data_IF_674591020068
#
_entry.id   IF_674591020068
#
_cell.length_a   1.000
_cell.length_b   1.000
_cell.length_c   1.000
_cell.angle_alpha   90.00
_cell.angle_beta   90.00
_cell.angle_gamma   90.00
#
_symmetry.space_group_name_H-M   'P 1'
#
loop_
_entity.id
_entity.type
_entity.pdbx_description
1 polymer ?
#
# COMPACT_ATOMS: atom_id res chain seq x y z
N UNK A 1 -34.52 35.03 -19.43
CA UNK A 1 -35.18 33.95 -19.57
C UNK A 1 -34.62 33.38 -18.23
N UNK A 2 -35.54 32.85 -17.40
CA UNK A 2 -35.28 32.48 -16.39
C UNK A 2 -34.13 31.30 -16.27
N UNK A 3 -33.82 31.40 -15.07
CA UNK A 3 -32.37 29.96 -14.79
C UNK A 3 -32.80 28.69 -15.11
N UNK A 4 -32.18 28.05 -15.62
CA UNK A 4 -32.14 26.47 -15.45
C UNK A 4 -32.11 26.03 -13.72
N UNK A 5 -32.88 24.79 -13.49
CA UNK A 5 -32.67 24.25 -12.34
C UNK A 5 -32.81 23.00 -12.31
N UNK A 6 -32.03 21.92 -11.67
CA UNK A 6 -32.21 20.46 -11.33
C UNK A 6 -32.81 20.42 -10.15
N UNK A 7 -33.89 19.23 -10.04
CA UNK A 7 -34.29 18.76 -9.13
C UNK A 7 -33.69 17.49 -9.01
N UNK A 8 -33.32 17.09 -7.63
CA UNK A 8 -31.81 15.81 -7.92
C UNK A 8 -33.20 15.08 -7.19
N UNK A 9 -34.41 15.17 -6.86
CA UNK A 9 -35.80 14.82 -5.79
C UNK A 9 -36.02 13.58 -7.45
N UNK A 10 -36.19 14.60 -8.06
CA UNK A 10 -36.90 13.86 -9.32
C UNK A 10 -36.10 13.21 -10.73
N UNK A 11 -34.90 14.57 -10.67
CA UNK A 11 -34.22 13.43 -11.80
C UNK A 11 -34.70 14.61 -13.21
N UNK A 12 -34.85 16.00 -12.49
CA UNK A 12 -35.47 16.87 -13.85
C UNK A 12 -34.82 18.07 -14.04
N UNK A 13 -34.57 18.63 -15.14
CA UNK A 13 -33.71 19.93 -15.20
C UNK A 13 -35.04 21.03 -16.28
N UNK A 14 -35.18 21.69 -15.19
CA UNK A 14 -36.20 22.91 -16.01
C UNK A 14 -36.10 23.96 -15.43
N UNK A 15 -36.15 24.97 -16.34
CA UNK A 15 -36.75 26.84 -15.88
C UNK A 15 -37.04 26.88 -14.62
N UNK A 16 -36.77 27.52 -13.59
CA UNK A 16 -37.29 28.27 -12.59
C UNK A 16 -38.66 29.04 -12.58
N UNK A 17 -39.75 28.36 -12.18
CA UNK A 17 -40.98 28.55 -11.84
C UNK A 17 -41.66 27.58 -13.23
N UNK A 18 -41.16 26.69 -13.79
CA UNK A 18 -41.82 26.19 -14.66
C UNK A 18 -43.46 25.62 -14.77
N UNK A 19 -44.30 26.36 -15.33
CA UNK A 19 -45.90 25.83 -14.74
C UNK A 19 -46.21 24.43 -15.02
N UNK A 20 -45.52 23.79 -15.72
CA UNK A 20 -45.27 21.93 -16.05
C UNK A 20 -44.71 21.44 -15.55
N UNK A 21 -43.55 21.33 -15.36
CA UNK A 21 -42.94 20.65 -14.25
C UNK A 21 -43.38 20.63 -12.81
N UNK A 22 -43.84 22.13 -12.00
CA UNK A 22 -44.66 22.11 -10.98
C UNK A 22 -45.35 20.66 -10.13
N UNK A 23 -46.66 20.94 -11.39
CA UNK A 23 -47.83 19.62 -11.05
C UNK A 23 -47.22 18.49 -10.76
N UNK A 24 -46.20 18.35 -12.11
CA UNK A 24 -45.91 17.31 -12.32
C UNK A 24 -45.27 17.18 -10.95
N UNK A 25 -44.04 17.67 -10.11
CA UNK A 25 -43.44 16.93 -8.90
C UNK A 25 -44.83 17.28 -7.59
N UNK A 26 -45.26 17.95 -8.01
CA UNK A 26 -46.93 17.38 -6.86
C UNK A 26 -47.92 16.32 -7.30
N UNK A 27 -48.04 16.10 -8.12
CA UNK A 27 -48.83 15.18 -8.46
C UNK A 27 -47.87 13.59 -7.82
N UNK A 28 -46.50 13.84 -7.80
CA UNK A 28 -45.84 12.41 -7.45
C UNK A 28 -45.65 12.90 -5.92
N UNK A 29 -45.25 13.43 -5.52
CA UNK A 29 -45.89 13.96 -3.74
C UNK A 29 -46.58 13.40 -3.14
N UNK A 30 -47.96 13.66 -4.19
CA UNK A 30 -49.52 13.37 -3.53
C UNK A 30 -49.41 11.59 -3.99
N UNK A 31 -49.02 11.17 -5.00
CA UNK A 31 -48.89 9.42 -4.92
C UNK A 31 -47.76 8.56 -4.65
N UNK A 32 -46.98 9.13 -3.89
CA UNK A 32 -46.39 8.98 -2.56
C UNK A 32 -47.13 8.75 -1.42
N UNK A 33 -47.25 10.13 -1.13
CA UNK A 33 -47.91 10.02 0.08
C UNK A 33 -49.51 9.51 0.21
N UNK A 34 -49.75 8.69 -0.68
CA UNK A 34 -51.27 7.96 -1.05
C UNK A 34 -50.54 6.37 -0.36
N UNK A 35 -49.09 5.71 -0.79
CA UNK A 35 -48.94 4.88 -0.60
C UNK A 35 -49.12 3.59 -1.64
N UNK A 36 -49.37 4.21 -2.68
CA UNK A 36 -50.23 3.29 -3.79
C UNK A 36 -49.12 2.30 -4.16
N UNK A 37 -49.39 1.17 -4.09
CA UNK A 37 -48.35 -0.17 -4.74
C UNK A 37 -48.15 0.08 -5.95
N UNK A 38 -48.89 0.37 -6.60
CA UNK A 38 -48.33 0.49 -8.49
C UNK A 38 -47.04 1.42 -8.33
N UNK A 39 -47.05 2.78 -7.87
CA UNK A 39 -45.98 4.14 -7.78
C UNK A 39 -44.82 3.09 -7.05
N UNK A 40 -44.83 2.78 -6.03
CA UNK A 40 -44.11 1.99 -5.60
C UNK A 40 -43.08 1.19 -5.81
N UNK A 41 -43.76 0.34 -7.16
CA UNK A 41 -43.18 -0.60 -7.90
C UNK A 41 -42.35 0.05 -8.92
N UNK A 42 -43.18 1.41 -9.60
CA UNK A 42 -42.66 2.18 -11.14
C UNK A 42 -41.15 3.34 -9.88
N UNK A 43 -41.11 3.24 -9.04
CA UNK A 43 -40.00 3.80 -8.63
C UNK A 43 -39.33 3.08 -8.37
N UNK A 44 -39.35 1.69 -7.90
CA UNK A 44 -38.43 0.82 -7.71
C UNK A 44 -37.93 0.39 -9.46
N UNK A 45 -38.64 0.32 -9.89
CA UNK A 45 -38.36 -0.34 -10.94
C UNK A 45 -37.31 0.90 -11.76
N UNK A 46 -37.59 2.16 -11.82
CA UNK A 46 -36.56 2.97 -11.99
C UNK A 46 -35.06 3.13 -11.21
N UNK A 47 -35.26 3.31 -10.18
CA UNK A 47 -34.19 2.63 -9.59
C UNK A 47 -32.76 1.52 -9.79
N UNK A 48 -33.78 0.46 -10.34
CA UNK A 48 -33.27 -0.45 -10.64
C UNK A 48 -32.36 0.07 -12.25
N UNK A 49 -33.26 0.68 -13.19
CA UNK A 49 -32.35 0.96 -13.93
C UNK A 49 -31.27 2.06 -13.98
N UNK A 50 -31.88 3.20 -13.08
CA UNK A 50 -30.32 3.73 -12.65
C UNK A 50 -29.31 3.30 -12.07
N UNK A 51 -29.91 2.61 -11.14
CA UNK A 51 -28.25 1.72 -10.89
C UNK A 51 -28.03 0.61 -11.66
N UNK A 52 -28.62 0.29 -12.59
CA UNK A 52 -28.10 -0.79 -14.39
C UNK A 52 -27.61 0.06 -14.82
N UNK A 53 -27.99 1.65 -15.45
CA UNK A 53 -26.84 2.43 -16.09
C UNK A 53 -25.79 2.98 -15.30
N UNK A 54 -25.77 2.85 -14.08
CA UNK A 54 -24.82 3.37 -13.37
C UNK A 54 -23.77 2.54 -13.38
N UNK A 55 -24.14 1.08 -13.30
CA UNK A 55 -23.02 -0.46 -13.47
C UNK A 55 -22.39 -0.52 -14.40
N UNK A 56 -22.85 -0.28 -15.96
CA UNK A 56 -22.60 -0.58 -17.32
C UNK A 56 -22.08 0.88 -17.43
N UNK A 57 -22.04 1.97 -16.86
CA UNK A 57 -21.10 2.96 -17.27
C UNK A 57 -19.71 2.65 -16.21
N UNK A 58 -19.91 2.11 -15.37
CA UNK A 58 -18.64 1.70 -14.30
C UNK A 58 -18.27 0.54 -14.66
N UNK A 59 -18.48 0.07 -15.46
CA UNK A 59 -17.86 -1.32 -15.99
C UNK A 59 -17.12 -0.96 -17.43
N UNK A 60 -17.91 -0.22 -18.14
CA UNK A 60 -17.49 0.53 -19.46
C UNK A 60 -16.16 1.49 -19.21
N UNK A 61 -16.14 2.30 -18.17
CA UNK A 61 -15.06 3.02 -17.53
C UNK A 61 -13.73 2.32 -17.18
N UNK A 62 -14.02 1.11 -16.42
CA UNK A 62 -12.97 -0.01 -16.40
C UNK A 62 -12.44 -0.25 -17.23
N UNK A 63 -13.58 -0.54 -18.65
CA UNK A 63 -12.57 -1.28 -19.73
C UNK A 63 -11.75 -0.69 -20.46
N UNK A 64 -12.56 0.71 -20.63
CA UNK A 64 -11.53 1.49 -21.30
C UNK A 64 -10.06 2.05 -20.82
N UNK A 65 -10.15 2.17 -19.46
CA UNK A 65 -8.73 2.18 -18.55
C UNK A 65 -7.94 0.91 -18.60
N UNK A 66 -8.27 -0.40 -18.90
CA UNK A 66 -7.52 -1.65 -18.82
C UNK A 66 -6.79 -1.43 -20.63
N UNK A 67 -7.87 -0.76 -21.68
CA UNK A 67 -7.34 -0.72 -22.67
C UNK A 67 -6.08 0.14 -23.09
N UNK A 68 -6.57 1.61 -22.64
CA UNK A 68 -5.70 2.73 -22.40
C UNK A 68 -4.27 2.02 -22.13
N UNK A 69 -4.43 1.50 -20.61
CA UNK A 69 -3.34 0.79 -20.07
C UNK A 69 -2.51 -0.59 -20.78
N UNK A 70 -3.44 -1.03 -21.53
CA UNK A 70 -2.72 -2.22 -22.26
C UNK A 70 -2.23 -1.64 -23.11
N UNK A 71 -2.50 -0.48 -23.76
CA UNK A 71 -2.08 0.65 -24.87
C UNK A 71 -0.67 1.14 -24.31
N UNK A 72 -0.61 1.69 -23.36
CA UNK A 72 0.50 2.21 -22.68
C UNK A 72 1.88 1.69 -22.27
N UNK A 73 1.63 -0.20 -22.00
CA UNK A 73 2.23 -1.04 -21.78
C UNK A 73 3.18 -1.31 -23.30
N UNK A 74 2.02 -1.63 -24.07
CA UNK A 74 2.55 -1.73 -25.84
C UNK A 74 3.64 -0.35 -25.98
N UNK A 75 3.15 0.68 -25.77
CA UNK A 75 4.22 1.81 -26.16
C UNK A 75 5.17 1.63 -24.76
N UNK A 76 5.58 1.43 -24.16
CA UNK A 76 6.71 0.99 -23.01
C UNK A 76 6.85 -0.10 -23.62
N UNK A 77 6.98 -0.82 -24.21
CA UNK A 77 7.86 -2.11 -24.77
C UNK A 77 8.33 -1.87 -26.13
N UNK A 78 7.59 -1.09 -27.02
CA UNK A 78 8.43 -0.25 -28.24
C UNK A 78 9.39 0.67 -27.97
N UNK A 79 9.14 1.69 -26.83
CA UNK A 79 10.46 2.43 -26.61
C UNK A 79 11.55 1.21 -26.06
N UNK A 80 11.50 0.30 -24.95
CA UNK A 80 12.35 -0.47 -24.73
C UNK A 80 13.10 -1.13 -25.85
N UNK A 81 12.63 -2.14 -26.69
CA UNK A 81 12.89 -2.44 -27.73
C UNK A 81 13.89 -1.52 -28.87
N UNK A 82 13.17 -0.34 -28.99
CA UNK A 82 14.42 0.78 -29.70
C UNK A 82 15.30 0.98 -28.79
N UNK A 83 15.49 1.17 -27.46
CA UNK A 83 16.63 1.86 -26.28
C UNK A 83 17.61 0.25 -26.69
N UNK A 84 17.14 -0.62 -26.34
CA UNK A 84 17.77 -1.89 -26.62
C UNK A 84 18.59 -2.48 -28.13
N UNK A 85 17.70 -1.86 -29.06
CA UNK A 85 18.66 -1.58 -30.49
C UNK A 85 19.60 -0.70 -30.21
N UNK A 86 19.40 0.82 -29.73
CA UNK A 86 20.11 1.83 -29.98
C UNK A 86 21.59 1.27 -29.65
N UNK A 87 21.53 0.61 -27.67
CA UNK A 87 22.52 0.39 -26.97
C UNK A 87 23.17 -0.66 -27.94
N UNK A 88 22.63 -1.99 -28.38
CA UNK A 88 23.62 -2.63 -29.22
C UNK A 88 23.75 -2.04 -30.44
N UNK A 89 23.95 -1.34 -31.37
CA UNK A 89 24.08 -0.70 -32.35
C UNK A 89 25.69 0.30 -31.76
N UNK A 90 25.32 1.06 -30.05
CA UNK A 90 26.63 1.82 -29.97
C UNK A 90 27.67 0.57 -29.39
N UNK A 91 27.41 -0.24 -28.81
CA UNK A 91 28.29 -1.60 -28.53
C UNK A 91 28.79 -2.25 -29.67
N UNK A 92 28.35 -2.61 -30.95
CA UNK A 92 28.99 -2.61 -32.31
C UNK A 92 29.98 -1.52 -32.80
N UNK A 93 29.64 -0.17 -32.19
CA UNK A 93 30.48 0.86 -32.69
C UNK A 93 31.65 1.05 -31.97
N UNK A 94 31.57 1.13 -30.36
CA UNK A 94 32.29 0.73 -29.49
C UNK A 94 33.35 -0.29 -29.66
N UNK A 95 33.14 -1.64 -30.40
CA UNK A 95 34.08 -2.65 -30.88
C UNK A 95 34.79 -2.33 -32.37
N UNK A 96 34.08 -1.73 -33.04
CA UNK A 96 34.94 -1.59 -34.34
C UNK A 96 35.99 -0.26 -34.15
N UNK A 97 35.86 0.71 -32.79
CA UNK A 97 36.42 1.60 -32.86
C UNK A 97 37.62 0.81 -31.96
N UNK A 98 37.93 0.39 -31.13
CA UNK A 98 38.27 -0.43 -30.23
C UNK A 98 39.33 -1.11 -31.18
N UNK A 99 38.78 -1.99 -31.94
CA UNK A 99 39.52 -2.73 -33.15
C UNK A 99 40.70 -1.76 -33.88
N UNK A 100 40.07 -0.71 -34.71
CA UNK A 100 40.83 0.74 -35.20
C UNK A 100 42.17 1.18 -34.35
N UNK A 101 41.88 1.68 -33.22
CA UNK A 101 42.75 2.08 -32.09
C UNK A 101 43.80 1.05 -32.08
N UNK A 102 43.61 -0.79 -31.98
CA UNK A 102 44.43 -1.40 -31.95
C UNK A 102 45.37 -1.63 -32.79
N UNK A 103 44.76 -1.35 -34.14
CA UNK A 103 45.56 -1.31 -35.35
C UNK A 103 46.07 -0.10 -35.81
N UNK A 104 46.35 1.06 -35.36
CA UNK A 104 46.97 2.25 -35.13
C UNK A 104 47.71 2.25 -34.29
N UNK A 105 48.28 1.95 -33.11
CA UNK A 105 48.43 1.22 -31.85
C UNK A 105 50.11 0.84 -32.16
N UNK A 106 50.01 -0.58 -32.81
CA UNK A 106 51.71 -0.60 -33.80
C UNK A 106 52.80 0.30 -34.17
N UNK A 107 52.15 1.03 -34.91
CA UNK A 107 52.86 2.33 -35.49
C UNK A 107 53.00 3.43 -34.51
N UNK A 108 52.54 3.85 -33.45
CA UNK A 108 52.74 4.01 -32.13
C UNK A 108 53.86 3.71 -31.70
N UNK A 109 53.81 2.06 -31.50
CA UNK A 109 55.08 1.63 -30.23
C UNK A 109 55.97 1.45 -31.10
N UNK A 110 56.03 1.81 -32.78
CA UNK A 110 57.39 1.55 -33.31
C UNK A 110 58.29 2.94 -33.32
N UNK A 111 57.30 3.98 -33.58
CA UNK A 111 57.99 5.15 -33.41
C UNK A 111 58.62 5.23 -32.02
N UNK A 112 57.86 4.82 -30.93
CA UNK A 112 58.33 4.74 -29.59
C UNK A 112 59.54 4.12 -29.51
N UNK A 113 59.58 3.15 -29.86
CA UNK A 113 60.99 2.45 -29.88
C UNK A 113 61.90 3.17 -30.81
N UNK A 114 61.74 3.60 -32.19
CA UNK A 114 62.51 4.34 -32.99
C UNK A 114 63.00 5.65 -32.28
N UNK A 115 62.67 6.48 -31.44
CA UNK A 115 62.53 7.46 -30.66
C UNK A 115 63.67 6.82 -29.20
N UNK A 116 63.58 6.27 -28.69
CA UNK A 116 64.44 5.69 -28.00
C UNK A 116 66.14 5.21 -28.34
N UNK A 117 65.78 4.51 -29.52
CA UNK A 117 67.14 3.92 -29.67
C UNK A 117 67.77 5.57 -30.51
N UNK A 118 67.00 6.18 -30.84
CA UNK A 118 67.52 8.09 -31.10
C UNK A 118 67.96 8.56 -29.96
N UNK A 119 67.46 8.45 -29.06
CA UNK A 119 67.84 8.78 -27.54
C UNK A 119 68.83 8.36 -27.28
N UNK A 120 69.26 7.18 -27.33
CA UNK A 120 70.36 6.23 -27.09
C UNK A 120 71.85 6.71 -27.63
N UNK A 121 71.14 6.99 -28.92
CA UNK A 121 72.09 7.83 -29.99
C UNK A 121 73.42 9.34 -29.59
N UNK A 122 72.07 10.18 -29.21
CA UNK A 122 72.16 11.72 -28.82
C UNK A 122 72.62 11.59 -27.30
N UNK A 123 73.18 10.88 -26.75
CA UNK A 123 73.94 10.70 -25.29
C UNK A 123 75.47 10.72 -25.61
N UNK A 124 76.46 11.87 -26.19
CA UNK A 124 78.00 11.48 -26.43
C UNK A 124 78.18 12.48 -24.54
N UNK A 125 78.45 11.61 -23.76
CA UNK A 125 79.61 11.72 -22.46
C UNK A 125 79.43 12.96 -22.18
N UNK A 126 78.75 12.72 -20.69
CA UNK A 126 79.66 13.67 -19.64
C UNK A 126 79.87 12.55 -18.52
N UNK A 127 81.14 11.59 -18.32
CA UNK A 127 82.41 12.11 -17.93
C UNK A 127 82.06 12.77 -16.45
N UNK A 128 82.38 11.88 -15.09
CA UNK A 128 82.84 11.82 -14.50
C UNK A 128 82.68 13.88 -12.84
N UNK A 129 82.16 13.34 -12.20
CA UNK A 129 83.08 13.58 -10.91
C UNK A 129 82.17 12.98 -9.35
N UNK A 130 82.83 12.21 -8.66
CA UNK A 130 83.00 12.44 -7.27
C UNK A 130 82.12 13.31 -6.45
N UNK A 131 81.55 12.30 -5.10
CA UNK A 131 82.03 12.24 -3.88
C UNK A 131 80.81 11.50 -3.00
N UNK A 132 81.53 11.08 -1.62
CA UNK A 132 81.40 9.84 -1.01
C UNK A 132 81.04 10.24 0.41
N UNK A 133 80.22 9.13 0.65
CA UNK A 133 80.02 8.28 1.84
C UNK A 133 78.89 8.98 3.05
N UNK A 134 78.25 8.07 3.45
CA UNK A 134 77.77 7.62 4.48
C UNK A 134 77.35 6.49 4.96
N UNK A 135 77.88 5.60 5.35
CA UNK A 135 77.07 4.37 5.68
C UNK A 135 76.06 4.44 6.76
N UNK A 136 75.23 3.79 6.81
CA UNK A 136 74.50 2.34 8.06
C UNK A 136 74.22 1.21 7.60
N UNK A 137 74.56 0.38 8.36
CA UNK A 137 74.28 -1.32 7.39
C UNK A 137 72.83 -1.60 8.04
N UNK A 138 72.40 -2.37 7.44
CA UNK A 138 71.56 -3.59 7.53
C UNK A 138 70.82 -3.88 8.60
N UNK A 139 69.51 -4.66 7.94
CA UNK A 139 68.60 -5.69 8.22
C UNK A 139 67.37 -6.16 7.43
N UNK A 140 67.96 -6.60 6.61
CA UNK A 140 67.00 -8.01 6.32
C UNK A 140 65.78 -8.39 6.99
N UNK A 141 64.42 -8.82 6.96
CA UNK A 141 63.96 -9.66 5.81
C UNK A 141 62.38 -9.48 5.96
N UNK A 142 61.40 -9.98 5.47
CA UNK A 142 60.95 -9.86 4.08
C UNK A 142 59.57 -8.89 4.14
N UNK A 143 59.51 -8.77 2.81
CA UNK A 143 57.95 -8.81 2.18
C UNK A 143 56.87 -9.49 2.90
N UNK A 144 55.68 -8.76 3.05
CA UNK A 144 54.43 -9.16 2.84
C UNK A 144 53.42 -8.12 2.85
N UNK A 145 52.69 -8.48 1.33
CA UNK A 145 51.43 -7.57 0.88
C UNK A 145 50.66 -7.13 2.07
N UNK A 146 50.29 -6.51 2.34
CA UNK A 146 48.78 -5.95 2.71
C UNK A 146 48.52 -4.34 2.07
N UNK A 147 47.56 -3.87 1.36
CA UNK A 147 46.90 -3.39 0.93
C UNK A 147 46.23 -2.40 2.39
N UNK A 148 46.34 -1.44 2.60
CA UNK A 148 45.81 -0.25 3.55
C UNK A 148 45.43 1.09 2.98
N UNK A 149 44.37 1.75 2.16
CA UNK A 149 43.86 2.56 1.51
C UNK A 149 43.40 3.16 3.08
N UNK A 150 44.22 4.20 3.11
CA UNK A 150 43.33 5.71 3.92
C UNK A 150 42.30 5.32 4.44
N UNK A 151 42.66 6.11 5.44
CA UNK A 151 41.06 6.26 6.67
C UNK A 151 42.06 7.71 7.17
N UNK A 152 42.48 8.86 6.91
CA UNK A 152 42.07 9.82 7.34
C UNK A 152 41.33 11.69 7.08
N UNK A 153 40.67 10.63 8.32
CA UNK A 153 39.59 12.07 8.43
C UNK A 153 39.19 12.03 9.90
N UNK A 154 40.11 12.46 10.53
CA UNK A 154 39.54 12.51 12.36
C UNK A 154 39.92 14.37 12.38
N UNK A 155 38.70 15.15 12.08
CA UNK A 155 38.41 16.25 12.77
C UNK A 155 37.57 16.17 14.36
N UNK A 156 37.79 16.16 15.56
CA UNK A 156 37.24 16.32 16.60
C UNK A 156 36.43 17.93 16.94
N UNK A 157 35.48 18.00 16.72
CA UNK A 157 34.98 19.18 16.86
C UNK A 157 34.10 19.03 18.35
N UNK A 158 34.34 20.07 19.11
CA UNK A 158 33.81 20.06 20.59
C UNK A 158 32.40 20.53 20.36
N UNK A 159 31.41 19.42 21.70
CA UNK A 159 29.60 20.09 21.65
C UNK A 159 29.51 20.89 23.13
N UNK A 160 29.02 22.05 22.88
CA UNK A 160 28.35 22.77 23.86
C UNK A 160 27.33 22.35 24.40
N UNK A 161 27.29 22.32 25.66
CA UNK A 161 26.05 21.95 26.83
C UNK A 161 24.76 22.54 26.06
N UNK A 162 24.11 22.08 26.71
CA UNK A 162 22.21 22.75 26.15
C UNK A 162 21.65 23.51 27.24
N UNK A 163 21.30 24.69 26.53
CA UNK A 163 20.71 25.73 27.35
C UNK A 163 19.25 25.65 27.37
N UNK A 164 18.58 25.65 28.36
CA UNK A 164 17.05 24.99 28.58
C UNK A 164 16.87 26.84 28.40
N UNK A 165 15.73 26.95 27.29
CA UNK A 165 14.32 28.30 28.26
C UNK A 165 13.28 28.09 27.14
N UNK A 166 12.35 27.70 27.49
CA UNK A 166 11.06 28.01 26.66
C UNK A 166 10.42 29.61 26.53
N UNK A 167 10.21 29.70 25.24
CA UNK A 167 9.25 30.79 24.97
C UNK A 167 8.49 30.25 23.50
N UNK A 168 6.81 30.54 24.21
CA UNK A 168 5.66 30.02 23.68
C UNK A 168 5.47 31.54 22.84
N UNK A 169 5.31 31.03 21.16
CA UNK A 169 4.89 32.09 20.07
C UNK A 169 3.33 31.71 19.95
N UNK A 170 2.70 32.62 19.69
CA UNK A 170 1.56 32.80 19.28
C UNK A 170 1.65 32.88 17.70
N UNK A 171 0.49 31.78 16.88
CA UNK A 171 0.49 32.32 15.92
C UNK A 171 -0.23 33.58 15.35
N UNK A 172 0.33 34.34 14.73
CA UNK A 172 -0.13 35.85 13.89
C UNK A 172 -1.04 35.19 12.68
N UNK A 173 -2.05 36.26 12.96
CA UNK A 173 -3.43 36.22 12.10
C UNK A 173 -2.93 35.92 11.13
N UNK A 174 -4.42 35.86 9.62
CA UNK A 174 -4.60 35.87 8.66
C UNK A 174 -4.02 37.21 7.92
N UNK A 175 -3.50 37.39 6.88
CA UNK A 175 -3.90 38.21 5.41
C UNK A 175 -5.26 37.53 4.30
N UNK A 176 -6.02 38.51 4.89
CA UNK A 176 -7.02 38.72 3.81
C UNK A 176 -6.26 38.84 2.34
N UNK A 177 -6.83 38.42 1.22
CA UNK A 177 -6.64 39.23 -0.50
C UNK A 177 -6.91 37.81 -1.41
N UNK A 178 -7.26 38.42 -2.21
CA UNK A 178 -7.18 38.67 -3.58
C UNK A 178 -7.65 37.53 -4.70
N UNK A 179 -9.03 37.77 -5.40
CA UNK A 179 -9.24 37.04 -6.56
C UNK A 179 -8.76 37.47 -7.46
N UNK A 180 -8.23 36.29 -8.00
CA UNK A 180 -7.52 36.22 -9.61
C UNK A 180 -8.45 35.65 -10.53
N UNK A 181 -8.79 35.98 -11.13
CA UNK A 181 -9.99 35.35 -12.21
C UNK A 181 -8.92 35.33 -13.54
N UNK A 182 -8.52 34.01 -13.86
CA UNK A 182 -7.89 33.66 -14.81
C UNK A 182 -9.08 33.21 -16.04
N UNK A 183 -9.26 33.80 -16.64
CA UNK A 183 -10.09 33.30 -18.45
C UNK A 183 -9.05 32.77 -19.50
N UNK A 184 -9.29 31.09 -19.75
CA UNK A 184 -8.92 31.41 -20.35
C UNK A 184 -10.10 30.88 -21.89
N UNK A 185 -8.91 30.86 -22.79
CA UNK A 185 -10.05 31.46 -24.29
C UNK A 185 -10.49 29.45 -24.91
N UNK A 186 -11.71 29.56 -25.28
CA UNK A 186 -12.85 28.77 -26.16
C UNK A 186 -12.18 29.10 -27.39
N UNK A 187 -11.60 27.86 -27.89
CA UNK A 187 -11.59 28.34 -29.51
C UNK A 187 -13.06 27.68 -30.27
N UNK A 188 -13.33 28.97 -31.66
CA UNK A 188 -14.73 28.92 -31.85
C UNK A 188 -14.40 27.96 -32.92
N UNK A 189 -15.28 27.07 -33.34
CA UNK A 189 -15.47 25.77 -34.03
C UNK A 189 -16.41 26.12 -34.60
N UNK A 190 -16.56 26.29 -36.52
CA UNK A 190 -17.58 27.06 -37.12
C UNK A 190 -18.91 25.55 -37.46
N UNK A 191 -19.90 26.47 -37.85
CA UNK A 191 -21.08 25.75 -38.04
C UNK A 191 -21.09 25.51 -39.39
N UNK A 192 -21.39 24.01 -40.38
CA UNK A 192 -21.43 23.25 -41.01
C UNK A 192 -22.23 22.81 -41.66
N UNK A 193 -23.36 22.50 -42.14
CA UNK A 193 -24.77 22.03 -42.51
C UNK A 193 -25.58 20.33 -42.02
N UNK A 194 -26.06 20.11 -41.77
CA UNK A 194 -27.15 18.84 -41.64
C UNK A 194 -26.88 18.41 -42.96
N UNK A 195 -27.06 16.98 -43.18
CA UNK A 195 -28.40 16.36 -44.02
C UNK A 195 -28.95 15.06 -43.30
N UNK A 196 -29.81 14.80 -43.31
CA UNK A 196 -30.73 14.13 -43.89
C UNK A 196 -31.23 12.79 -42.65
N UNK A 197 -32.45 12.94 -42.12
CA UNK A 197 -33.42 11.32 -41.92
C UNK A 197 -33.08 10.31 -42.65
N UNK A 198 -32.97 9.25 -41.48
CA UNK A 198 -32.66 7.76 -42.04
C UNK A 198 -33.63 7.21 -40.88
N UNK A 199 -34.93 6.99 -41.61
CA UNK A 199 -35.58 6.25 -40.83
C UNK A 199 -35.42 4.93 -40.12
N UNK A 200 -36.19 4.60 -38.94
CA UNK A 200 -35.66 3.50 -38.18
C UNK A 200 -37.84 2.43 -38.43
N UNK A 201 -37.32 1.50 -38.30
CA UNK A 201 -38.66 0.65 -38.58
C UNK A 201 -39.12 0.29 -37.32
N UNK A 202 -40.71 -0.16 -37.76
CA UNK A 202 -41.65 -0.21 -36.30
C UNK A 202 -41.57 -1.24 -35.24
N UNK A 203 -41.42 -0.92 -33.89
CA UNK A 203 -41.53 -2.29 -32.92
C UNK A 203 -42.69 -2.67 -33.11
N UNK A 204 -42.33 -4.27 -32.89
CA UNK A 204 -43.45 -5.29 -32.52
C UNK A 204 -43.84 -5.25 -31.47
N UNK A 205 -45.87 -5.16 -31.59
CA UNK A 205 -46.45 -5.54 -30.08
C UNK A 205 -46.41 -6.77 -29.97
N UNK A 206 -45.86 -7.00 -29.23
CA UNK A 206 -46.58 -8.42 -28.19
C UNK A 206 -47.60 -8.17 -27.72
N UNK A 207 -48.89 -9.16 -28.24
CA UNK A 207 -50.16 -9.10 -27.85
C UNK A 207 -50.04 -10.46 -26.61
N UNK A 208 -50.46 -10.09 -24.84
CA UNK A 208 -50.66 -10.57 -23.92
C UNK A 208 -51.68 -11.62 -24.55
N UNK A 209 -51.83 -12.92 -24.29
CA UNK A 209 -52.79 -13.89 -23.79
C UNK A 209 -53.26 -14.16 -22.78
N UNK A 210 -54.42 -14.19 -22.50
CA UNK A 210 -55.09 -14.18 -21.04
C UNK A 210 -55.01 -15.95 -20.75
N UNK A 211 -54.54 -16.50 -20.00
CA UNK A 211 -54.69 -17.71 -19.64
C UNK A 211 -55.16 -17.95 -17.91
N UNK A 212 -56.38 -18.05 -17.84
CA UNK A 212 -57.11 -18.44 -16.82
C UNK A 212 -56.49 -20.04 -16.60
N UNK A 213 -56.37 -20.56 -14.94
CA UNK A 213 -56.10 -21.68 -14.50
C UNK A 213 -55.64 -22.11 -13.29
N UNK A 214 -56.71 -22.05 -12.29
CA UNK A 214 -56.21 -22.86 -11.34
C UNK A 214 -55.76 -22.10 -9.52
N UNK A 215 -56.15 -22.19 -9.12
CA UNK A 215 -55.92 -22.20 -7.51
C UNK A 215 -54.69 -22.84 -6.93
N UNK A 216 -54.43 -22.13 -6.41
CA UNK A 216 -52.96 -23.16 -5.36
C UNK A 216 -52.16 -22.41 -4.35
N UNK A 217 -53.42 -22.89 -3.20
CA UNK A 217 -53.09 -23.24 -1.18
C UNK A 217 -51.46 -22.86 -1.52
N UNK A 218 -50.43 -21.89 -1.34
CA UNK A 218 -49.44 -21.84 -1.13
C UNK A 218 -49.52 -20.89 0.31
N UNK A 219 -48.98 -21.11 1.35
CA UNK A 219 -48.87 -20.51 2.86
C UNK A 219 -47.62 -19.54 2.40
N UNK A 220 -48.53 -18.08 2.74
CA UNK A 220 -47.86 -17.00 2.69
C UNK A 220 -46.56 -17.01 3.56
N UNK A 221 -45.24 -16.63 3.14
CA UNK A 221 -43.84 -16.53 4.38
C UNK A 221 -44.28 -15.24 4.49
N UNK A 222 -44.67 -14.93 6.16
CA UNK A 222 -44.33 -13.51 6.44
C UNK A 222 -43.71 -12.64 5.78
N UNK A 223 -44.07 -11.68 4.89
CA UNK A 223 -43.42 -10.52 4.46
C UNK A 223 -42.18 -10.10 5.72
N UNK A 224 -40.95 -10.67 5.63
CA UNK A 224 -39.75 -9.63 6.25
C UNK A 224 -40.09 -8.55 5.84
N UNK A 225 -39.97 -7.57 6.78
CA UNK A 225 -39.91 -5.70 6.48
C UNK A 225 -38.08 -5.77 5.32
N UNK A 226 -38.80 -5.38 4.01
CA UNK A 226 -37.81 -4.85 3.24
C UNK A 226 -36.49 -4.07 3.90
N UNK A 227 -35.56 -4.82 4.40
CA UNK A 227 -34.21 -4.12 4.51
C UNK A 227 -33.87 -3.40 3.57
N UNK A 228 -33.91 -2.03 4.20
CA UNK A 228 -33.22 -0.95 2.57
C UNK A 228 -31.62 -1.14 2.52
N UNK A 229 -31.53 -2.07 0.97
CA UNK A 229 -30.36 -2.40 0.66
C UNK A 229 -28.91 -1.14 0.48
N UNK A 230 -28.80 -1.57 2.04
CA UNK A 230 -27.81 0.54 2.21
C UNK A 230 -26.44 -0.13 1.34
N UNK A 231 -26.15 1.21 0.79
CA UNK A 231 -25.60 1.15 -0.02
C UNK A 231 -24.14 0.56 0.14
N UNK A 232 -23.22 0.26 0.25
CA UNK A 232 -21.48 0.17 0.43
C UNK A 232 -21.03 1.13 0.50
N UNK A 233 -20.11 1.18 1.60
CA UNK A 233 -19.65 2.73 2.11
C UNK A 233 -18.75 3.11 0.61
N UNK A 234 -18.62 4.35 0.01
CA UNK A 234 -17.94 4.93 -1.33
C UNK A 234 -16.49 5.02 -0.35
N UNK A 235 -16.67 5.82 0.73
CA UNK A 235 -15.46 6.61 1.10
C UNK A 235 -15.43 6.52 2.65
N UNK A 236 -13.95 6.71 3.18
CA UNK A 236 -12.89 6.09 4.62
C UNK A 236 -14.18 6.88 5.18
N UNK A 237 -14.50 8.31 5.09
CA UNK A 237 -15.57 8.56 6.27
C UNK A 237 -17.24 7.87 5.92
N UNK A 238 -17.72 7.47 5.70
CA UNK A 238 -18.66 6.33 5.58
C UNK A 238 -18.72 5.74 6.04
N UNK A 239 -17.24 4.72 5.70
CA UNK A 239 -16.89 3.58 6.48
C UNK A 239 -16.42 3.59 8.12
N UNK A 240 -15.96 4.51 8.59
CA UNK A 240 -15.94 5.08 9.89
C UNK A 240 -16.95 5.45 10.67
N UNK A 241 -17.93 6.04 9.83
CA UNK A 241 -18.99 5.86 10.41
C UNK A 241 -20.15 4.95 10.50
N UNK A 242 -20.05 3.79 9.51
CA UNK A 242 -20.25 2.44 9.77
C UNK A 242 -19.87 1.65 11.02
N UNK A 243 -18.50 2.01 10.93
CA UNK A 243 -17.96 0.99 11.80
C UNK A 243 -18.56 1.84 13.50
N UNK A 244 -18.16 3.17 13.55
CA UNK A 244 -18.49 3.77 15.15
C UNK A 244 -20.28 3.36 15.35
N UNK A 245 -21.42 3.13 14.03
CA UNK A 245 -22.52 2.85 14.42
C UNK A 245 -22.44 1.34 14.94
N UNK A 246 -21.56 0.21 13.79
CA UNK A 246 -21.54 -0.99 14.58
C UNK A 246 -20.88 -1.40 16.15
N UNK A 247 -20.43 -0.55 16.61
CA UNK A 247 -20.09 -0.29 17.96
C UNK A 247 -21.06 -0.38 18.68
N UNK A 248 -22.47 0.73 18.97
CA UNK A 248 -23.53 1.06 19.51
C UNK A 248 -23.93 -0.43 19.55
N UNK A 249 -24.49 -0.15 21.03
CA UNK A 249 -25.32 -1.31 21.19
C UNK A 249 -26.64 -0.93 20.53
N UNK A 250 -27.33 -2.72 19.83
CA UNK A 250 -28.48 -2.46 19.16
C UNK A 250 -28.35 -2.62 17.89
N UNK A 251 -26.79 -1.95 17.34
CA UNK A 251 -27.25 -1.75 15.50
C UNK A 251 -26.58 -2.64 15.21
N UNK A 252 -27.44 -3.99 15.41
CA UNK A 252 -26.97 -5.33 14.59
C UNK A 252 -27.24 -5.02 13.40
N UNK A 253 -27.69 -4.30 12.57
CA UNK A 253 -27.45 -4.14 10.93
C UNK A 253 -26.41 -3.58 10.95
N UNK A 254 -25.81 -2.41 11.61
CA UNK A 254 -24.48 -2.09 10.94
C UNK A 254 -22.94 -3.17 11.20
N UNK A 255 -23.44 -3.87 12.03
CA UNK A 255 -22.41 -4.97 12.58
C UNK A 255 -22.49 -6.18 11.65
N UNK A 256 -23.58 -5.98 10.94
CA UNK A 256 -23.82 -7.34 9.94
C UNK A 256 -22.78 -6.88 9.16
N UNK A 257 -23.32 -5.32 8.63
CA UNK A 257 -23.00 -4.87 7.15
C UNK A 257 -21.08 -5.21 7.52
N UNK A 258 -21.04 -4.63 8.71
CA UNK A 258 -19.23 -4.67 9.05
C UNK A 258 -18.60 -5.99 8.53
N UNK A 259 -19.63 -7.02 9.54
CA UNK A 259 -18.61 -8.33 9.64
C UNK A 259 -18.92 -8.62 8.33
N UNK A 260 -19.75 -8.76 7.14
CA UNK A 260 -19.76 -9.15 5.37
C UNK A 260 -18.53 -7.83 4.77
N UNK A 261 -18.04 -6.95 4.93
CA UNK A 261 -17.07 -5.99 4.62
C UNK A 261 -15.95 -6.54 4.91
N UNK A 262 -15.91 -7.00 6.49
CA UNK A 262 -14.39 -7.63 6.51
C UNK A 262 -14.20 -8.93 5.80
N UNK A 263 -15.53 -10.13 5.63
CA UNK A 263 -15.56 -11.24 5.08
C UNK A 263 -14.92 -10.66 3.42
N UNK A 264 -15.77 -9.81 2.90
CA UNK A 264 -15.09 -9.91 1.41
C UNK A 264 -13.79 -9.22 1.60
N UNK A 265 -13.34 -8.51 2.21
CA UNK A 265 -11.71 -7.78 2.27
C UNK A 265 -11.02 -9.01 2.65
N UNK A 266 -11.53 -9.94 3.73
CA UNK A 266 -10.49 -11.55 3.81
C UNK A 266 -10.34 -12.27 2.48
N UNK A 267 -11.32 -12.56 1.81
CA UNK A 267 -11.33 -12.78 0.26
C UNK A 267 -10.81 -12.44 -1.07
N UNK A 268 -10.66 -10.96 -1.07
CA UNK A 268 -9.88 -9.96 -1.94
C UNK A 268 -8.11 -10.42 -1.63
N UNK A 269 -7.47 -10.76 -2.99
CA UNK A 269 -6.12 -10.62 -2.68
C UNK A 269 -5.51 -9.37 -2.31
N UNK A 270 -4.08 -9.48 -1.72
CA UNK A 270 -3.73 -8.20 -0.81
C UNK A 270 -3.40 -6.78 -2.31
N UNK A 271 -2.98 -7.41 -3.26
CA UNK A 271 -2.84 -6.79 -4.70
C UNK A 271 -4.04 -6.03 -5.02
N UNK A 272 -4.85 -6.72 -4.94
CA UNK A 272 -6.08 -5.98 -5.16
C UNK A 272 -7.08 -5.62 -3.91
N UNK A 273 -6.43 -5.39 -2.72
CA UNK A 273 -7.52 -4.72 -1.48
C UNK A 273 -7.61 -3.35 -2.11
N UNK A 274 -8.89 -2.60 -2.17
CA UNK A 274 -9.35 -1.54 -2.08
C UNK A 274 -8.53 -0.69 -0.42
N UNK A 275 -8.53 0.51 -0.76
CA UNK A 275 -8.49 1.23 0.39
C UNK A 275 -9.21 1.17 1.98
N UNK A 276 -10.68 0.68 1.28
CA UNK A 276 -11.81 0.83 2.56
C UNK A 276 -11.45 -0.46 3.13
N UNK A 277 -11.03 -1.80 2.47
CA UNK A 277 -10.89 -3.06 2.62
C UNK A 277 -9.57 -3.05 3.52
N UNK A 278 -8.29 -2.35 2.68
CA UNK A 278 -7.54 -2.31 4.08
C UNK A 278 -7.61 -1.44 5.20
N UNK A 279 -8.07 -0.68 4.94
CA UNK A 279 -8.71 0.15 6.56
C UNK A 279 -9.37 -0.52 7.43
N UNK A 280 -10.21 -1.27 6.88
CA UNK A 280 -11.70 -1.98 7.83
C UNK A 280 -10.82 -3.23 8.47
N UNK A 281 -9.86 -3.28 7.67
CA UNK A 281 -9.06 -4.88 8.41
C UNK A 281 -8.23 -4.22 9.16
N UNK A 282 -7.66 -3.13 9.30
CA UNK A 282 -6.69 -2.43 10.35
C UNK A 282 -7.10 -1.61 10.96
N UNK A 283 -8.76 -1.31 11.21
CA UNK A 283 -9.57 -0.48 12.35
C UNK A 283 -10.35 -1.19 13.20
N UNK A 284 -10.87 -2.07 12.16
CA UNK A 284 -12.06 -2.86 12.65
C UNK A 284 -11.85 -3.85 14.06
N UNK A 285 -12.43 -3.58 15.48
CA UNK A 285 -12.46 -4.42 16.15
C UNK A 285 -13.86 -4.82 16.07
N UNK A 286 -13.71 -6.26 16.68
CA UNK A 286 -15.47 -6.69 17.12
C UNK A 286 -15.85 -5.80 18.68
N UNK A 287 -17.05 -5.46 18.43
CA UNK A 287 -17.16 -4.90 19.97
C UNK A 287 -17.62 -5.99 20.62
N UNK A 288 -16.95 -5.95 22.12
CA UNK A 288 -17.08 -6.64 22.76
C UNK A 288 -18.44 -7.23 23.29
N UNK A 289 -18.91 -8.26 23.35
CA UNK A 289 -20.36 -8.65 23.58
C UNK A 289 -20.56 -8.13 25.01
N UNK A 290 -21.60 -6.73 25.18
CA UNK A 290 -21.92 -6.59 25.90
C UNK A 290 -22.02 -7.10 27.08
N UNK A 291 -21.20 -7.65 28.15
CA UNK A 291 -21.65 -7.94 29.32
C UNK A 291 -22.82 -7.69 29.69
N UNK A 292 -23.99 -7.17 29.52
CA UNK A 292 -24.98 -6.96 29.64
C UNK A 292 -25.80 -7.87 29.03
N UNK A 293 -25.25 -9.09 28.18
CA UNK A 293 -26.22 -10.09 27.56
C UNK A 293 -26.48 -11.65 28.28
N UNK A 294 -25.18 -11.75 29.21
CA UNK A 294 -24.86 -13.28 30.03
C UNK A 294 -25.78 -12.41 31.38
N UNK A 295 -26.43 -11.54 31.51
CA UNK A 295 -27.04 -11.38 32.90
C UNK A 295 -28.69 -11.76 33.22
N UNK A 296 -29.38 -11.85 32.17
CA UNK A 296 -30.70 -12.52 31.61
C UNK A 296 -30.84 -13.63 31.19
N UNK A 297 -30.69 -14.85 32.19
CA UNK A 297 -31.23 -16.34 31.57
C UNK A 297 -30.28 -17.08 32.73
N UNK A 298 -31.53 -17.75 33.62
CA UNK A 298 -31.39 -18.92 34.68
C UNK A 298 -29.97 -19.43 34.31
N UNK A 299 -29.64 -20.24 35.41
CA UNK A 299 -28.25 -20.80 35.82
C UNK A 299 -28.42 -21.94 34.44
N UNK A 300 -27.06 -22.07 33.92
CA UNK A 300 -27.24 -23.14 32.74
C UNK A 300 -27.52 -24.88 33.67
N UNK A 301 -28.00 -25.75 32.82
CA UNK A 301 -27.92 -26.95 33.80
C UNK A 301 -26.84 -27.81 33.43
N UNK A 302 -26.10 -28.09 34.48
CA UNK A 302 -24.82 -28.46 34.70
C UNK A 302 -24.55 -29.47 33.21
N UNK A 303 -23.31 -29.01 32.49
CA UNK A 303 -22.41 -29.85 31.58
C UNK A 303 -22.51 -31.11 31.56
N UNK A 304 -23.23 -32.10 30.91
CA UNK A 304 -22.80 -33.67 30.95
C UNK A 304 -21.16 -33.39 30.06
N UNK A 305 -19.83 -33.61 30.92
CA UNK A 305 -18.72 -33.99 30.18
C UNK A 305 -18.74 -34.78 28.96
N UNK A 306 -18.91 -34.04 27.82
CA UNK A 306 -18.21 -34.80 26.84
C UNK A 306 -16.65 -34.35 26.83
N UNK A 307 -16.09 -35.53 27.06
CA UNK A 307 -14.57 -35.06 27.53
C UNK A 307 -13.03 -34.34 26.50
N UNK A 308 -13.84 -34.47 25.27
CA UNK A 308 -12.80 -33.85 24.38
C UNK A 308 -13.59 -32.58 23.22
N UNK A 309 -14.47 -31.56 23.49
CA UNK A 309 -15.14 -30.90 22.79
C UNK A 309 -14.08 -29.66 24.17
N UNK A 310 -13.15 -29.36 23.73
CA UNK A 310 -12.67 -28.33 24.89
C UNK A 310 -12.23 -27.46 23.64
N UNK A 311 -13.36 -25.83 24.08
CA UNK A 311 -13.24 -24.46 23.67
C UNK A 311 -12.72 -24.14 22.83
N UNK A 312 -13.52 -24.49 21.13
CA UNK A 312 -13.31 -24.00 20.11
C UNK A 312 -13.72 -22.69 20.17
N UNK A 313 -12.21 -21.61 19.92
CA UNK A 313 -12.41 -20.70 20.37
C UNK A 313 -13.41 -19.47 19.30
N UNK A 314 -14.30 -18.93 20.51
CA UNK A 314 -15.09 -18.04 19.56
C UNK A 314 -14.99 -18.02 18.18
N UNK A 315 -15.43 -17.53 17.14
CA UNK A 315 -15.04 -17.35 16.07
C UNK A 315 -14.04 -16.53 16.08
N UNK A 316 -12.99 -16.51 15.53
CA UNK A 316 -12.15 -15.89 16.38
C UNK A 316 -11.42 -14.06 16.02
N UNK A 317 -12.02 -13.36 15.99
CA UNK A 317 -12.04 -12.07 15.69
C UNK A 317 -11.00 -11.96 15.23
N UNK A 318 -10.27 -10.96 14.53
CA UNK A 318 -9.10 -10.44 13.83
C UNK A 318 -8.20 -9.80 15.42
N UNK A 319 -7.31 -10.27 14.97
CA UNK A 319 -6.30 -10.69 16.57
C UNK A 319 -5.48 -8.96 16.21
N UNK A 320 -5.30 -8.78 17.74
CA UNK A 320 -5.32 -7.30 18.07
C UNK A 320 -3.28 -7.17 17.63
N UNK A 321 -3.03 -6.23 17.83
CA UNK A 321 -1.14 -6.36 17.22
C UNK A 321 -0.68 -6.68 18.81
N UNK A 322 -1.16 -6.42 19.97
CA UNK A 322 -0.68 -6.53 20.99
C UNK A 322 -1.24 -8.17 21.59
N UNK A 323 -2.34 -8.77 20.94
CA UNK A 323 -2.32 -10.54 20.88
C UNK A 323 -1.36 -11.00 21.13
N UNK A 324 -1.24 -12.68 22.30
CA UNK A 324 -0.22 -13.15 21.68
C UNK A 324 -0.22 -13.84 20.57
N UNK A 325 1.61 -14.86 20.14
CA UNK A 325 1.56 -15.22 18.83
C UNK A 325 0.50 -16.32 18.69
N UNK A 326 -0.27 -17.22 19.61
CA UNK A 326 -0.71 -18.36 19.77
C UNK A 326 -2.27 -17.81 18.78
N UNK A 327 -2.61 -16.79 19.39
CA UNK A 327 -3.75 -16.31 18.71
C UNK A 327 -3.75 -15.76 17.32
N UNK A 328 -2.63 -15.48 17.47
CA UNK A 328 -2.51 -15.05 15.44
C UNK A 328 -2.20 -16.40 14.75
N UNK A 329 -1.73 -17.50 15.76
CA UNK A 329 -1.16 -18.76 14.89
C UNK A 329 -2.77 -19.46 14.46
N UNK A 330 -3.38 -19.42 15.51
CA UNK A 330 -5.05 -19.75 15.56
C UNK A 330 -5.71 -19.02 14.41
N UNK A 331 -5.74 -18.10 14.30
CA UNK A 331 -6.14 -17.31 13.60
C UNK A 331 -6.00 -17.57 11.96
N UNK A 332 -4.36 -17.58 11.60
CA UNK A 332 -3.85 -17.62 10.40
C UNK A 332 -4.29 -18.94 10.07
N UNK A 333 -4.74 -20.27 10.40
CA UNK A 333 -4.43 -20.97 10.36
C UNK A 333 -6.00 -21.17 9.78
N UNK A 334 -6.74 -20.58 10.11
CA UNK A 334 -8.27 -20.62 9.44
C UNK A 334 -8.34 -19.32 8.50
N UNK A 335 -7.61 -18.28 8.59
CA UNK A 335 -7.59 -17.65 7.34
C UNK A 335 -5.83 -17.20 6.86
N UNK A 336 -6.10 -17.91 5.70
CA UNK A 336 -4.53 -18.29 4.89
C UNK A 336 -4.10 -16.78 3.72
N UNK A 337 -5.76 -16.43 3.79
CA UNK A 337 -5.39 -15.05 3.00
C UNK A 337 -4.52 -13.83 3.55
N UNK A 338 -5.01 -14.16 4.80
CA UNK A 338 -4.43 -12.97 5.90
C UNK A 338 -2.61 -13.40 5.99
N UNK A 339 -2.07 -13.72 5.30
CA UNK A 339 -0.44 -14.75 5.82
C UNK A 339 0.50 -13.22 6.01
N UNK A 340 1.39 -13.42 6.91
CA UNK A 340 2.18 -12.28 6.65
C UNK A 340 3.79 -12.65 5.96
N UNK A 341 4.27 -11.63 4.71
CA UNK A 341 5.11 -12.36 4.23
C UNK A 341 6.21 -12.27 5.23
N UNK A 342 7.53 -13.34 4.88
CA UNK A 342 8.18 -13.85 5.49
C UNK A 342 7.79 -15.25 6.58
N UNK A 343 6.50 -15.42 7.02
CA UNK A 343 5.90 -15.91 7.31
C UNK A 343 6.08 -18.11 6.75
N UNK A 344 6.78 -18.77 7.12
CA UNK A 344 6.71 -19.90 6.31
C UNK A 344 5.48 -20.85 6.65
N UNK A 345 5.12 -21.52 5.99
CA UNK A 345 4.27 -22.81 6.10
C UNK A 345 5.26 -23.98 6.44
N UNK A 346 4.24 -24.62 7.43
CA UNK A 346 4.43 -26.18 8.03
C UNK A 346 4.13 -27.17 6.84
N UNK A 347 4.35 -28.32 7.22
CA UNK A 347 3.92 -29.40 6.37
C UNK A 347 2.57 -29.73 6.47
N UNK A 348 1.55 -29.22 7.95
CA UNK A 348 0.61 -29.37 8.18
C UNK A 348 -0.60 -27.94 7.65
N UNK A 349 0.26 -26.97 7.00
CA UNK A 349 -0.38 -25.88 6.19
C UNK A 349 -0.12 -24.88 7.50
N UNK A 350 -0.33 -25.07 8.42
CA UNK A 350 -0.55 -23.94 9.66
C UNK A 350 1.46 -23.04 9.46
N UNK A 351 1.16 -22.10 10.05
CA UNK A 351 2.19 -20.93 9.90
C UNK A 351 3.30 -21.46 11.36
N UNK A 352 4.49 -21.25 10.59
CA UNK A 352 5.62 -21.44 11.54
C UNK A 352 6.24 -20.93 12.43
N UNK A 353 6.02 -21.11 13.99
CA UNK A 353 5.79 -20.09 14.72
C UNK A 353 6.84 -19.27 15.21
N UNK A 354 8.36 -19.90 15.26
CA UNK A 354 9.21 -19.01 15.07
C UNK A 354 9.27 -17.34 14.14
N UNK A 355 8.88 -17.60 13.15
CA UNK A 355 8.72 -17.02 11.81
C UNK A 355 7.50 -16.49 12.04
N UNK A 356 6.34 -16.35 12.90
CA UNK A 356 5.34 -15.61 13.25
C UNK A 356 5.66 -14.98 13.96
N UNK A 357 6.38 -14.87 15.50
CA UNK A 357 6.94 -14.50 16.47
C UNK A 357 7.77 -12.88 15.82
N UNK A 358 8.85 -13.70 14.89
CA UNK A 358 9.99 -12.64 14.66
C UNK A 358 8.85 -11.47 13.63
N UNK A 359 7.57 -12.00 13.34
CA UNK A 359 6.69 -10.81 12.32
C UNK A 359 6.18 -9.94 13.17
N UNK A 360 5.66 -10.66 14.31
CA UNK A 360 4.61 -9.68 15.41
C UNK A 360 5.97 -8.82 16.01
N UNK A 361 7.18 -8.85 16.50
CA UNK A 361 8.07 -8.61 16.77
C UNK A 361 8.26 -6.95 15.87
N UNK A 362 8.51 -7.29 14.41
CA UNK A 362 8.98 -6.71 13.73
C UNK A 362 7.36 -5.10 13.20
N UNK A 363 6.11 -6.51 13.64
CA UNK A 363 5.11 -5.47 13.53
C UNK A 363 4.65 -4.56 14.47
N UNK A 364 5.52 -4.70 15.92
CA UNK A 364 5.52 -3.68 16.92
C UNK A 364 6.23 -3.09 17.17
N UNK A 365 7.76 -2.86 16.29
CA UNK A 365 8.90 -1.83 16.38
C UNK A 365 8.58 -0.87 15.57
N UNK A 366 7.99 -1.43 14.04
CA UNK A 366 7.76 -0.24 12.75
C UNK A 366 7.09 1.03 13.39
N UNK A 367 7.29 1.79 12.41
CA UNK A 367 6.84 2.81 12.76
C UNK A 367 5.57 3.03 12.58
N UNK A 368 4.62 4.01 13.47
CA UNK A 368 3.22 4.21 13.15
C UNK A 368 2.87 5.22 11.62
N UNK A 369 1.49 4.75 10.81
CA UNK A 369 1.58 5.83 9.96
C UNK A 369 0.45 6.84 10.50
N UNK A 370 1.66 7.95 10.47
CA UNK A 370 1.26 9.06 10.75
C UNK A 370 -0.05 9.84 10.40
N UNK A 371 -0.92 11.07 10.50
CA UNK A 371 -1.89 11.24 10.31
C UNK A 371 -1.65 11.66 8.80
N UNK A 372 -0.95 12.25 8.48
CA UNK A 372 -1.22 12.30 7.32
C UNK A 372 -0.41 11.05 5.61
N UNK A 373 -0.93 9.61 6.62
CA UNK A 373 -0.78 8.44 5.87
C UNK A 373 1.01 8.14 5.36
N UNK A 374 1.54 8.70 5.59
CA UNK A 374 2.62 8.59 4.92
C UNK A 374 3.78 7.61 5.16
N UNK A 375 3.29 6.24 4.21
CA UNK A 375 4.09 4.93 4.44
C UNK A 375 5.70 4.82 3.96
N UNK A 376 5.99 5.98 3.87
CA UNK A 376 7.58 5.62 3.18
C UNK A 376 8.47 5.75 4.38
N UNK A 377 8.74 5.77 5.20
CA UNK A 377 9.42 5.42 6.64
C UNK A 377 8.95 4.50 6.90
N UNK A 378 7.95 3.70 6.86
CA UNK A 378 7.34 2.59 7.41
C UNK A 378 8.37 0.80 6.35
N UNK A 379 8.43 1.62 5.08
CA UNK A 379 9.02 0.91 3.87
C UNK A 379 10.32 0.50 4.08
N UNK A 380 11.05 2.09 4.20
CA UNK A 380 12.42 2.29 4.57
C UNK A 380 12.62 1.47 6.14
N UNK A 381 12.25 1.76 6.48
CA UNK A 381 12.48 0.59 7.90
C UNK A 381 12.10 -0.76 7.39
N UNK A 382 10.95 -1.06 6.99
CA UNK A 382 10.86 -2.37 6.67
C UNK A 382 11.71 -3.36 5.74
N UNK A 383 12.79 -2.39 4.97
CA UNK A 383 13.68 -2.51 3.64
C UNK A 383 15.34 -2.77 4.94
N UNK A 384 15.67 -1.94 5.57
CA UNK A 384 16.70 -2.13 6.47
C UNK A 384 16.32 -2.96 7.51
N UNK A 385 15.65 -3.60 8.47
CA UNK A 385 14.98 -4.61 9.17
C UNK A 385 15.55 -5.72 7.78
N UNK A 386 14.71 -6.36 6.84
CA UNK A 386 14.74 -6.93 5.87
C UNK A 386 16.10 -7.67 5.99
N UNK A 387 17.22 -6.13 5.58
CA UNK A 387 18.40 -6.01 5.57
C UNK A 387 19.38 -6.60 6.33
N UNK A 388 18.92 -5.98 7.37
CA UNK A 388 20.04 -6.45 9.09
C UNK A 388 20.04 -8.00 9.40
N UNK A 389 18.69 -8.60 9.37
CA UNK A 389 18.45 -9.97 9.63
C UNK A 389 18.70 -10.99 8.45
N UNK A 390 18.74 -11.01 7.21
CA UNK A 390 18.95 -11.48 6.22
C UNK A 390 20.36 -11.95 6.31
N UNK A 391 21.07 -11.37 6.48
CA UNK A 391 22.44 -11.45 6.81
C UNK A 391 22.99 -12.05 8.09
N UNK A 392 23.35 -13.40 8.48
CA UNK A 392 23.14 -13.90 9.70
C UNK A 392 24.63 -13.48 10.00
N UNK A 393 24.11 -12.75 11.91
CA UNK A 393 25.40 -12.29 12.58
C UNK A 393 25.42 -11.00 12.71
N UNK A 394 24.75 -10.39 11.51
CA UNK A 394 25.07 -8.62 11.10
C UNK A 394 24.63 -8.17 12.57
N UNK A 395 23.25 -8.44 12.96
CA UNK A 395 22.60 -7.85 14.43
C UNK A 395 23.80 -7.51 15.25
N UNK A 396 24.47 -8.94 15.54
CA UNK A 396 25.46 -9.07 17.03
C UNK A 396 26.62 -8.24 16.30
N UNK A 397 26.89 -8.21 15.48
CA UNK A 397 28.13 -7.30 14.97
C UNK A 397 27.95 -6.11 15.06
N UNK A 398 26.75 -5.63 14.78
CA UNK A 398 26.89 -4.28 14.31
C UNK A 398 26.13 -3.41 16.39
N UNK A 399 25.73 -4.48 17.37
CA UNK A 399 25.25 -4.01 18.79
C UNK A 399 27.28 -4.00 19.34
N UNK A 400 28.11 -5.06 18.69
CA UNK A 400 29.56 -5.24 19.23
C UNK A 400 30.25 -3.79 19.06
N UNK A 401 30.40 -3.57 17.84
CA UNK A 401 30.86 -2.18 16.89
C UNK A 401 30.76 -0.89 17.87
N UNK A 402 28.94 -1.05 18.39
CA UNK A 402 28.69 0.27 18.42
C UNK A 402 28.30 0.44 20.32
N UNK A 403 28.55 -0.85 20.97
CA UNK A 403 28.62 -0.91 22.07
C UNK A 403 27.83 -0.99 22.92
N UNK A 404 26.57 -1.12 22.52
CA UNK A 404 25.18 -1.85 22.55
C UNK A 404 24.91 -2.92 23.04
N UNK A 405 23.97 -3.12 24.07
CA UNK A 405 23.48 -3.86 25.17
C UNK A 405 21.73 -4.25 24.76
N UNK A 406 21.37 -4.92 24.45
CA UNK A 406 19.98 -5.33 24.52
C UNK A 406 19.45 -5.44 26.22
N UNK A 407 18.03 -4.22 26.11
CA UNK A 407 17.49 -4.31 27.39
C UNK A 407 16.75 -5.63 27.51
N UNK A 408 17.50 -5.82 29.71
CA UNK A 408 16.62 -6.59 29.81
C UNK A 408 15.25 -6.85 30.02
N UNK A 409 14.40 -5.87 29.58
CA UNK A 409 13.32 -5.96 29.94
C UNK A 409 12.57 -5.42 28.48
N UNK A 410 11.78 -7.06 27.94
CA UNK A 410 10.75 -6.70 26.39
C UNK A 410 9.82 -5.79 26.55
N UNK A 411 10.18 -4.30 25.70
CA UNK A 411 9.37 -3.51 25.94
C UNK A 411 9.02 -2.72 24.28
N UNK A 412 8.32 -3.38 23.51
CA UNK A 412 7.50 -2.83 21.97
C UNK A 412 7.91 -1.25 22.38
N UNK A 413 7.89 -0.82 21.34
CA UNK A 413 7.66 0.48 21.08
C UNK A 413 7.76 1.12 19.82
N UNK A 414 6.40 1.51 19.34
CA UNK A 414 6.96 1.91 17.75
C UNK A 414 8.24 2.64 16.99
N UNK A 415 9.11 2.48 16.42
CA UNK A 415 10.41 3.38 15.82
C UNK A 415 9.69 4.79 15.23
N UNK A 416 10.38 5.92 16.23
CA UNK A 416 10.50 7.15 16.25
C UNK A 416 11.14 7.49 14.79
N UNK A 417 10.95 7.18 14.11
CA UNK A 417 11.37 7.62 12.35
C UNK A 417 12.01 9.49 12.77
N UNK A 418 13.27 9.35 13.03
CA UNK A 418 14.13 11.03 12.63
C UNK A 418 13.69 11.34 11.31
N UNK A 419 14.23 12.67 11.55
CA UNK A 419 13.87 13.36 9.94
C UNK A 419 15.14 12.92 8.89
N UNK A 420 16.15 11.97 9.84
CA UNK A 420 17.16 11.44 8.99
C UNK A 420 16.59 9.95 7.97
N UNK A 421 17.54 9.53 6.88
CA UNK A 421 17.58 8.23 6.38
C UNK A 421 17.48 7.34 7.56
N UNK A 422 16.53 6.47 7.46
CA UNK A 422 16.25 5.10 8.24
C UNK A 422 18.04 4.03 8.16
N UNK A 423 18.81 4.20 8.87
CA UNK A 423 19.60 2.78 9.01
C UNK A 423 19.78 1.66 9.55
N UNK A 424 20.53 1.01 8.98
CA UNK A 424 21.13 -0.52 9.88
C UNK A 424 21.64 -0.33 11.53
N UNK A 425 21.81 0.45 11.42
CA UNK A 425 22.53 0.53 12.69
C UNK A 425 21.36 1.53 13.94
N UNK A 426 20.71 2.34 13.43
CA UNK A 426 19.86 2.59 13.94
C UNK A 426 18.73 1.91 14.33
N UNK A 427 18.30 1.05 13.30
CA UNK A 427 17.56 -0.21 13.23
C UNK A 427 17.97 -0.82 14.69
N UNK A 428 18.78 -1.73 14.49
CA UNK A 428 19.65 -2.69 15.44
C UNK A 428 20.12 -2.17 17.20
N UNK A 429 19.93 -0.67 17.15
CA UNK A 429 19.67 0.14 17.93
C UNK A 429 18.26 0.21 18.98
N UNK A 430 17.47 0.64 18.05
CA UNK A 430 16.27 0.43 18.28
C UNK A 430 15.56 -0.86 18.90
N UNK A 431 15.91 -1.87 18.63
CA UNK A 431 15.26 -3.40 18.64
C UNK A 431 16.69 -4.11 20.22
N UNK A 432 17.64 -3.48 20.20
CA UNK A 432 18.49 -3.60 21.03
C UNK A 432 17.28 -3.07 22.42
N UNK A 433 16.83 -1.86 21.60
CA UNK A 433 16.58 -0.75 23.31
C UNK A 433 15.03 -1.71 23.66
N UNK A 434 14.11 -2.27 22.75
CA UNK A 434 12.98 -2.63 22.71
C UNK A 434 13.14 -4.17 23.21
N UNK A 435 14.63 -4.63 23.82
CA UNK A 435 14.91 -5.95 24.66
C UNK A 435 15.29 -7.24 23.65
N UNK A 436 15.30 -7.18 22.12
CA UNK A 436 15.70 -8.10 21.29
C UNK A 436 16.73 -8.74 21.47
N UNK A 437 17.34 -9.93 22.29
CA UNK A 437 18.63 -10.19 22.25
C UNK A 437 19.29 -10.64 21.22
N UNK A 438 20.17 -11.02 21.06
CA UNK A 438 21.44 -11.87 19.75
C UNK A 438 20.77 -12.74 19.61
N UNK A 439 20.04 -13.79 20.63
CA UNK A 439 19.61 -15.29 20.51
C UNK A 439 18.13 -15.16 19.55
N UNK A 440 17.74 -14.69 20.29
CA UNK A 440 16.14 -14.53 19.89
C UNK A 440 16.30 -13.52 18.00
N UNK A 441 17.53 -13.24 18.13
CA UNK A 441 17.35 -12.44 16.22
C UNK A 441 17.98 -13.85 15.57
N UNK A 442 19.09 -14.50 16.08
CA UNK A 442 19.46 -15.67 15.16
C UNK A 442 18.48 -16.55 15.18
N UNK A 443 17.64 -17.14 16.34
CA UNK A 443 16.99 -18.44 16.21
C UNK A 443 15.17 -17.97 15.71
N UNK A 444 14.77 -16.67 15.32
CA UNK A 444 13.25 -16.06 15.06
C UNK A 444 13.82 -15.04 13.91
N UNK A 445 14.51 -14.38 13.83
CA UNK A 445 14.19 -13.02 12.78
C UNK A 445 15.20 -13.48 11.55
N UNK A 446 16.64 -14.10 11.96
CA UNK A 446 17.46 -13.93 10.65
C UNK A 446 15.91 -14.86 9.57
N UNK A 447 15.82 -16.10 10.40
CA UNK A 447 15.30 -17.10 9.28
C UNK A 447 13.61 -16.67 8.37
N UNK A 448 13.29 -15.35 9.77
CA UNK A 448 12.40 -15.19 9.29
C UNK A 448 12.34 -13.72 8.03
N UNK A 449 13.80 -13.30 8.29
CA UNK A 449 13.69 -12.02 6.76
C UNK A 449 14.75 -13.06 5.56
N UNK A 450 15.75 -14.23 5.57
CA UNK A 450 15.66 -14.87 4.57
C UNK A 450 14.45 -14.94 3.55
N UNK A 451 13.18 -15.47 4.17
CA UNK A 451 12.25 -15.87 3.84
C UNK A 451 11.20 -14.45 3.40
N UNK A 452 12.26 -13.57 3.57
CA UNK A 452 11.01 -12.22 3.21
C UNK A 452 11.17 -11.58 2.33
N UNK A 453 12.81 -11.95 1.81
CA UNK A 453 13.33 -10.95 0.77
C UNK A 453 12.87 -12.06 -0.71
#
# INVERSE_FOLDING_TARGET
LPPWECDPTYGVVHPSGCSVCRPYMSHIEEARASHSTSIDRAFRDLDCQLDTYFYDGVAEGRRRQRADDDERVRDLERSLRTQSQQLALAEHQLHVARKRLAKQNPDIEGIHDGLEVERMLLDPRETDQNSPAHFHAASSVPSSYVSKTDDLFGSSIPIPPPTASFHSVVPPSKPEGSSGSTTLPVPKTHLGPTPSQSNLPPRPTVEVIASSGAPDLRATPAAFPSVHTARAPKTLRQLQYLMNRAHQPGNDDALAKVKMLCAEAHQTPREEKTELQRYILANWRNPEPSATAERSVSPPPPPMLLPNQALLPPRANNPRMEDPVEVWHAYLTTHQGSWPRGVRREADGSPHLGDLKASRTVARLRPAIGDKGDTTARTEFMACVAQLFASPGMYQDLLRRHGLAAAPIVAYRPHRATQFSITAAEVARHFAAAGVSVEEAVAELEPWAQEYQ
#
